data_IF_092525232859
#
_entry.id   IF_092525232859
#
_cell.length_a   1.000
_cell.length_b   1.000
_cell.length_c   1.000
_cell.angle_alpha   90.00
_cell.angle_beta   90.00
_cell.angle_gamma   90.00
#
_symmetry.space_group_name_H-M   'P 1'
#
loop_
_entity.id
_entity.type
_entity.pdbx_description
1 polymer ?
#
# COMPACT_ATOMS: atom_id res chain seq x y z
N UNK A 1 -10.02 -3.15 4.31
CA UNK A 1 -10.49 -1.60 4.24
C UNK A 1 -9.96 -0.45 3.73
N UNK A 2 -9.28 -0.08 4.79
CA UNK A 2 -8.52 1.33 4.61
C UNK A 2 -8.15 1.87 3.43
N UNK A 3 -7.33 1.04 2.37
CA UNK A 3 -7.13 1.23 0.87
C UNK A 3 -7.96 1.85 0.37
N UNK A 4 -9.07 1.28 0.03
CA UNK A 4 -10.68 1.49 -0.69
C UNK A 4 -11.54 2.81 0.02
N UNK A 5 -11.11 3.02 1.05
CA UNK A 5 -11.68 3.62 2.15
C UNK A 5 -10.68 5.46 2.06
N UNK A 6 -10.20 5.44 1.55
CA UNK A 6 -8.77 6.29 1.29
C UNK A 6 -9.54 7.40 0.34
N UNK A 7 -9.71 9.03 0.83
CA UNK A 7 -10.63 9.85 -0.07
C UNK A 7 -8.94 10.24 -1.41
N UNK A 8 -8.74 9.52 -1.93
CA UNK A 8 -8.09 9.48 -3.05
C UNK A 8 -6.64 8.69 -3.32
N UNK A 9 -5.56 8.91 -4.29
CA UNK A 9 -4.74 8.25 -4.19
C UNK A 9 -4.22 6.79 -3.39
N UNK A 10 -4.46 5.57 -3.26
CA UNK A 10 -4.13 4.53 -2.37
C UNK A 10 -3.34 3.45 -3.84
N UNK A 11 -2.24 3.09 -3.01
CA UNK A 11 -1.31 2.04 -3.54
C UNK A 11 -1.54 0.84 -2.20
N UNK A 12 -1.83 -0.23 -2.82
CA UNK A 12 -1.67 -1.91 -2.27
C UNK A 12 -0.93 -2.37 -3.08
N UNK A 13 0.52 -2.96 -2.51
CA UNK A 13 1.25 -3.68 -2.98
C UNK A 13 1.39 -5.30 -2.27
N UNK A 14 1.08 -6.17 -2.80
CA UNK A 14 1.33 -7.38 -1.97
C UNK A 14 1.60 -8.71 -2.48
N UNK A 15 2.44 -9.26 -1.84
CA UNK A 15 3.42 -10.16 -2.36
C UNK A 15 2.42 -11.69 -2.53
N UNK A 16 2.25 -12.17 -3.51
CA UNK A 16 1.40 -13.12 -3.59
C UNK A 16 2.54 -14.60 -4.03
N UNK A 17 2.16 -15.53 -4.05
CA UNK A 17 2.66 -17.10 -4.22
C UNK A 17 2.67 -17.09 -5.18
N UNK A 18 3.57 -17.40 -6.25
CA UNK A 18 3.30 -18.29 -7.77
C UNK A 18 4.42 -19.36 -7.22
N UNK A 19 4.07 -20.62 -7.60
CA UNK A 19 4.26 -21.92 -6.62
C UNK A 19 4.44 -22.69 -8.27
N UNK A 20 3.96 -22.47 -9.51
CA UNK A 20 4.12 -23.20 -10.64
C UNK A 20 5.34 -22.78 -11.41
N UNK A 21 5.43 -21.57 -11.64
CA UNK A 21 6.60 -20.84 -12.52
C UNK A 21 7.50 -20.70 -11.85
N UNK A 22 7.15 -19.56 -10.88
CA UNK A 22 8.64 -18.42 -10.08
C UNK A 22 9.03 -19.37 -9.24
N UNK A 23 8.03 -20.39 -8.21
CA UNK A 23 8.88 -21.27 -7.47
C UNK A 23 9.28 -22.43 -7.76
N UNK A 24 8.88 -22.59 -9.23
CA UNK A 24 10.00 -23.76 -9.68
C UNK A 24 11.19 -23.97 -10.14
N UNK A 25 11.12 -22.61 -10.95
CA UNK A 25 12.29 -22.09 -11.82
C UNK A 25 13.45 -21.34 -10.87
N UNK A 26 13.09 -20.83 -9.83
CA UNK A 26 13.74 -20.44 -8.73
C UNK A 26 14.17 -21.13 -7.58
N UNK A 27 13.71 -22.36 -7.48
CA UNK A 27 13.68 -23.19 -6.48
C UNK A 27 13.15 -22.77 -4.75
N UNK A 28 12.07 -22.22 -4.88
CA UNK A 28 11.28 -21.56 -3.78
C UNK A 28 10.93 -22.72 -2.95
N UNK A 29 10.92 -24.18 -3.45
CA UNK A 29 10.02 -25.05 -2.65
C UNK A 29 7.96 -24.96 -2.92
N UNK A 30 7.56 -25.63 -2.48
CA UNK A 30 5.80 -25.98 -3.12
C UNK A 30 5.33 -24.75 -2.45
N UNK A 31 4.00 -24.57 -2.85
CA UNK A 31 3.21 -23.29 -2.18
C UNK A 31 2.93 -23.45 -0.87
N UNK A 32 3.19 -24.36 -0.14
CA UNK A 32 3.02 -24.51 1.67
C UNK A 32 4.54 -23.64 2.34
N UNK A 33 5.48 -23.98 1.52
CA UNK A 33 6.48 -24.07 1.70
C UNK A 33 7.01 -21.97 1.52
N UNK A 34 6.31 -21.23 0.57
CA UNK A 34 6.72 -19.80 -0.02
C UNK A 34 5.04 -19.18 0.78
N UNK A 35 4.70 -19.87 1.30
CA UNK A 35 3.29 -19.28 2.19
C UNK A 35 4.14 -19.16 3.77
N UNK A 36 5.45 -20.35 4.46
CA UNK A 36 5.96 -20.20 5.34
C UNK A 36 6.75 -18.92 5.08
N UNK A 37 7.92 -18.66 4.08
CA UNK A 37 8.76 -17.96 3.98
C UNK A 37 7.84 -16.33 3.90
N UNK A 38 6.76 -16.50 3.62
CA UNK A 38 6.00 -14.72 3.68
C UNK A 38 5.95 -14.45 5.11
N UNK A 39 5.65 -15.69 5.51
CA UNK A 39 5.40 -15.25 7.09
C UNK A 39 6.83 -15.23 7.93
N UNK A 40 7.67 -15.94 8.09
CA UNK A 40 8.93 -16.01 8.45
C UNK A 40 9.77 -14.75 8.34
N UNK A 41 9.44 -14.24 7.21
CA UNK A 41 9.95 -13.26 6.70
C UNK A 41 9.58 -11.72 6.16
N UNK A 42 8.43 -11.33 6.97
CA UNK A 42 7.70 -10.35 6.71
C UNK A 42 7.41 -9.78 8.30
N UNK A 43 7.51 -8.53 8.94
CA UNK A 43 7.27 -8.42 10.26
C UNK A 43 6.43 -6.40 9.91
N UNK A 44 5.37 -6.33 10.20
CA UNK A 44 4.68 -5.33 10.78
C UNK A 44 5.24 -3.92 10.99
N UNK A 45 5.18 -2.67 10.00
CA UNK A 45 5.62 -1.37 10.29
C UNK A 45 5.62 -1.02 11.76
N UNK A 46 4.62 -1.52 12.68
CA UNK A 46 4.41 -0.95 13.70
C UNK A 46 5.59 -1.70 15.10
N UNK A 47 6.39 -2.99 14.44
CA UNK A 47 7.25 -3.40 15.10
C UNK A 47 8.88 -3.10 14.99
N UNK A 48 9.02 -1.88 14.27
CA UNK A 48 10.51 -1.78 13.82
C UNK A 48 11.47 -0.93 14.50
N UNK A 49 10.18 -0.34 15.47
CA UNK A 49 10.88 0.84 16.39
C UNK A 49 11.18 0.05 17.14
N UNK A 50 10.00 -1.25 17.37
CA UNK A 50 10.79 -2.55 19.01
C UNK A 50 12.07 -3.01 18.35
N UNK A 51 11.97 -3.40 17.32
CA UNK A 51 12.96 -4.61 16.88
C UNK A 51 14.42 -3.61 16.75
N UNK A 52 15.88 -4.37 17.12
CA UNK A 52 16.86 -3.90 16.64
C UNK A 52 17.57 -3.70 15.41
N UNK A 53 17.76 -3.33 14.55
CA UNK A 53 17.96 -3.36 13.43
C UNK A 53 18.57 -3.85 12.93
N UNK A 54 19.19 -5.36 13.23
CA UNK A 54 19.36 -6.40 12.58
C UNK A 54 18.10 -7.53 12.20
N UNK A 55 17.07 -7.21 13.29
CA UNK A 55 16.07 -8.03 12.90
C UNK A 55 15.11 -7.33 11.91
N UNK A 56 15.23 -6.10 11.72
CA UNK A 56 14.53 -5.72 10.50
C UNK A 56 15.02 -5.67 9.30
N UNK A 57 16.39 -5.50 9.00
CA UNK A 57 17.11 -5.64 7.87
C UNK A 57 16.82 -6.98 7.01
N UNK A 58 16.06 -6.90 5.96
CA UNK A 58 15.88 -7.62 4.85
C UNK A 58 14.78 -8.10 5.04
N UNK A 59 14.06 -8.03 5.76
CA UNK A 59 13.10 -8.17 6.38
C UNK A 59 11.22 -7.86 5.52
N UNK A 60 10.37 -8.41 4.64
CA UNK A 60 8.99 -7.60 4.06
C UNK A 60 8.64 -6.80 5.28
N UNK A 61 8.58 -5.29 4.81
CA UNK A 61 7.26 -4.80 5.79
C UNK A 61 6.04 -4.57 5.40
N UNK A 62 5.01 -4.86 6.34
CA UNK A 62 3.77 -4.91 5.97
C UNK A 62 3.12 -3.92 7.25
N UNK A 63 1.68 -3.63 6.20
CA UNK A 63 1.39 -2.87 6.97
C UNK A 63 1.08 -0.87 6.15
N UNK A 64 0.43 -0.37 6.79
CA UNK A 64 0.53 0.93 6.76
C UNK A 64 1.60 1.93 6.25
N UNK A 65 2.49 1.89 5.37
CA UNK A 65 3.67 2.34 5.23
C UNK A 65 4.01 3.98 5.54
N UNK A 66 2.49 4.83 4.43
CA UNK A 66 2.42 5.86 4.90
C UNK A 66 0.84 6.74 4.46
N UNK A 67 0.15 7.66 5.11
CA UNK A 67 -0.75 7.48 4.56
C UNK A 67 -1.32 9.03 5.75
N UNK A 68 -1.40 10.31 4.30
CA UNK A 68 -2.01 11.53 3.88
C UNK A 68 -2.87 11.14 2.94
N UNK A 69 -4.13 12.63 3.90
CA UNK A 69 -5.10 13.07 2.88
C UNK A 69 -4.65 14.15 2.19
N UNK A 70 -4.56 14.27 0.54
CA UNK A 70 -4.53 15.73 -0.17
C UNK A 70 -5.76 15.10 -1.08
N UNK A 71 -6.30 16.21 -1.46
CA UNK A 71 -7.32 16.55 -2.59
C UNK A 71 -7.23 15.79 -3.77
N UNK A 72 -7.71 14.78 -3.98
CA UNK A 72 -7.56 14.26 -5.33
C UNK A 72 -7.98 14.81 -6.80
N UNK A 73 -8.21 14.21 -7.94
CA UNK A 73 -8.03 15.23 -8.84
C UNK A 73 -9.47 16.16 -9.16
N UNK A 74 -10.30 15.36 -9.01
CA UNK A 74 -11.80 15.63 -9.37
C UNK A 74 -12.33 16.78 -8.10
N UNK A 75 -12.07 16.16 -6.91
CA UNK A 75 -12.27 17.47 -5.77
C UNK A 75 -10.89 18.64 -6.15
N UNK A 76 -9.68 18.90 -6.32
CA UNK A 76 -8.94 19.79 -7.01
C UNK A 76 -10.00 20.46 -8.52
N UNK A 77 -10.44 19.77 -9.12
CA UNK A 77 -11.16 19.84 -10.28
C UNK A 77 -12.18 20.49 -9.90
N UNK A 78 -13.13 20.14 -8.75
CA UNK A 78 -14.56 20.93 -8.21
C UNK A 78 -14.29 22.54 -7.51
N UNK A 79 -13.30 22.11 -7.10
CA UNK A 79 -12.66 23.54 -6.20
C UNK A 79 -12.34 24.58 -7.42
N UNK A 80 -11.58 24.26 -8.68
CA UNK A 80 -11.16 24.95 -9.72
C UNK A 80 -13.13 25.63 -10.48
N UNK A 81 -13.60 24.80 -10.86
CA UNK A 81 -14.98 25.10 -11.29
C UNK A 81 -15.63 26.15 -10.32
N UNK A 82 -15.39 26.25 -9.22
CA UNK A 82 -16.25 26.80 -8.64
C UNK A 82 -15.67 28.29 -7.72
N UNK A 83 -13.93 28.29 -8.32
CA UNK A 83 -13.17 29.49 -8.08
C UNK A 83 -13.29 30.33 -9.57
N UNK A 84 -13.92 29.79 -10.67
CA UNK A 84 -13.99 30.28 -11.89
C UNK A 84 -15.12 30.70 -12.50
N UNK A 85 -16.39 30.02 -11.44
CA UNK A 85 -17.55 30.81 -11.97
C UNK A 85 -18.28 31.51 -11.73
N UNK A 86 -18.82 31.89 -13.12
CA UNK A 86 -19.34 33.57 -12.89
C UNK A 86 -20.16 33.68 -11.69
N UNK A 87 -19.80 34.81 -11.03
CA UNK A 87 -20.62 35.34 -9.89
C UNK A 87 -22.22 35.38 -10.46
N UNK A 88 -22.69 34.44 -10.29
CA UNK A 88 -24.55 34.83 -10.32
C UNK A 88 -24.81 35.74 -10.40
N UNK A 89 -25.21 36.99 -11.23
CA UNK A 89 -26.03 38.36 -10.98
C UNK A 89 -27.09 38.47 -9.95
N UNK A 90 -26.73 38.90 -8.52
CA UNK A 90 -27.91 38.97 -7.86
C UNK A 90 -29.29 39.11 -8.72
N UNK A 91 -30.30 37.92 -9.37
CA UNK A 91 -31.66 38.77 -9.20
C UNK A 91 -32.31 38.57 -8.59
#
# INVERSE_FOLDING_TARGET
QASMEHPGFSLLEVISACPVIYGRLNKKGGAPQMMKEFRDNSIPFTAIDKLPPEKVQGKIIRGILRKDIKPEYCAAYADLMKRVAPKGEDK
#
